data_IF_642791712642
#
_entry.id   IF_642791712642
#
_cell.length_a   1.000
_cell.length_b   1.000
_cell.length_c   1.000
_cell.angle_alpha   90.00
_cell.angle_beta   90.00
_cell.angle_gamma   90.00
#
_symmetry.space_group_name_H-M   'P 1'
#
loop_
_entity.id
_entity.type
_entity.pdbx_description
1 polymer ?
#
# COMPACT_ATOMS: atom_id res chain seq x y z
N UNK A 1 14.61 18.27 17.18
CA UNK A 1 13.49 17.85 18.56
C UNK A 1 12.33 16.68 17.53
N UNK A 2 11.51 16.47 16.52
CA UNK A 2 10.94 15.81 15.47
C UNK A 2 11.23 14.80 15.67
N UNK A 3 12.68 14.52 14.57
CA UNK A 3 13.93 13.39 15.02
C UNK A 3 13.94 12.98 16.12
N UNK A 4 14.42 13.30 17.54
CA UNK A 4 14.57 13.00 18.36
C UNK A 4 13.66 12.45 19.15
N UNK A 5 12.41 12.89 19.07
CA UNK A 5 11.22 12.90 19.86
C UNK A 5 10.53 11.62 19.34
N UNK A 6 10.91 11.62 18.02
CA UNK A 6 9.78 10.35 17.73
C UNK A 6 10.56 9.76 16.65
N UNK A 7 11.37 9.58 15.82
CA UNK A 7 12.39 9.31 14.69
C UNK A 7 13.42 8.29 15.63
N UNK A 8 13.96 8.55 16.83
CA UNK A 8 14.52 7.52 18.06
C UNK A 8 13.86 6.95 18.55
N UNK A 9 12.70 7.19 19.24
CA UNK A 9 12.48 5.96 20.24
C UNK A 9 11.55 5.04 19.18
N UNK A 10 11.45 5.64 17.94
CA UNK A 10 10.31 4.80 16.58
C UNK A 10 12.02 3.65 16.55
N UNK A 11 12.94 3.77 16.39
CA UNK A 11 14.42 3.21 15.77
C UNK A 11 14.67 2.32 17.32
N UNK A 12 14.32 2.51 18.25
CA UNK A 12 14.61 1.87 19.31
C UNK A 12 13.54 0.88 19.61
N UNK A 13 11.93 1.52 18.86
CA UNK A 13 11.26 0.14 18.86
C UNK A 13 11.54 -0.85 17.69
N UNK A 14 12.37 -0.82 17.17
CA UNK A 14 12.97 -1.68 15.60
C UNK A 14 13.71 -2.80 16.49
N UNK A 15 14.19 -2.85 17.85
CA UNK A 15 14.88 -3.37 18.63
C UNK A 15 13.61 -4.56 19.43
N UNK A 16 12.73 -4.19 19.36
CA UNK A 16 11.40 -4.95 20.26
C UNK A 16 10.72 -5.78 19.69
N UNK A 17 10.58 -5.71 18.26
CA UNK A 17 10.11 -6.96 17.34
C UNK A 17 10.62 -7.83 16.70
N UNK A 18 9.86 -8.89 17.12
CA UNK A 18 10.37 -10.24 16.95
C UNK A 18 10.51 -10.49 15.42
N UNK A 19 10.09 -9.59 14.84
CA UNK A 19 10.51 -9.42 12.90
C UNK A 19 11.26 -8.99 12.54
N UNK A 20 12.52 -9.36 12.34
CA UNK A 20 14.06 -8.91 12.56
C UNK A 20 13.59 -8.47 10.97
N UNK A 21 13.08 -9.05 9.88
CA UNK A 21 13.36 -8.22 8.62
C UNK A 21 12.15 -7.04 7.73
N UNK A 22 11.24 -6.80 8.70
CA UNK A 22 10.00 -6.12 8.74
C UNK A 22 10.14 -4.90 9.17
N UNK A 23 11.37 -4.31 10.17
CA UNK A 23 11.27 -3.50 10.72
C UNK A 23 11.47 -1.93 9.49
N UNK A 24 11.70 -2.51 8.23
CA UNK A 24 12.12 -1.39 7.36
C UNK A 24 10.94 -1.17 6.65
N UNK A 25 9.87 -1.96 6.60
CA UNK A 25 8.70 -1.83 5.90
C UNK A 25 7.84 -1.03 6.75
N UNK A 26 8.13 -1.20 8.33
CA UNK A 26 7.41 -0.30 9.57
C UNK A 26 7.83 1.10 9.74
N UNK A 27 8.95 1.20 9.31
CA UNK A 27 9.64 2.25 9.22
C UNK A 27 8.70 3.41 8.36
N UNK A 28 9.29 2.66 6.64
CA UNK A 28 8.79 3.19 5.78
C UNK A 28 7.24 3.37 5.79
N UNK A 29 6.13 2.92 6.35
CA UNK A 29 4.93 3.06 6.45
C UNK A 29 5.00 4.00 7.21
N UNK A 30 5.68 4.43 8.39
CA UNK A 30 5.50 4.92 9.40
C UNK A 30 5.57 6.87 9.01
N UNK A 31 6.80 6.75 8.08
CA UNK A 31 7.64 8.24 7.37
C UNK A 31 6.61 8.47 6.36
N UNK A 32 6.17 7.48 5.46
CA UNK A 32 4.57 7.93 4.55
C UNK A 32 3.39 8.66 5.33
N UNK A 33 2.94 7.58 5.88
CA UNK A 33 1.97 7.97 7.26
C UNK A 33 2.08 9.58 7.62
N UNK A 34 3.12 9.43 8.13
CA UNK A 34 3.70 11.08 8.97
C UNK A 34 3.39 11.91 7.96
N UNK A 35 3.79 11.94 6.67
CA UNK A 35 3.94 12.70 5.64
C UNK A 35 2.85 13.04 4.96
N UNK A 36 1.48 11.63 4.98
CA UNK A 36 0.21 11.96 4.27
C UNK A 36 -0.36 12.64 5.46
N UNK A 37 -0.23 12.30 6.10
CA UNK A 37 -0.91 13.16 7.82
C UNK A 37 -0.78 14.66 8.39
N UNK A 38 0.23 14.81 7.86
CA UNK A 38 0.41 16.12 8.74
C UNK A 38 0.17 17.07 7.59
N UNK A 39 -0.42 16.82 6.61
CA UNK A 39 -0.64 18.10 5.77
C UNK A 39 -2.36 17.76 5.94
N UNK A 40 -3.12 17.05 6.77
CA UNK A 40 -5.03 17.31 6.68
C UNK A 40 -4.92 18.76 7.10
N UNK A 41 -4.59 19.04 8.73
CA UNK A 41 -5.04 20.00 8.80
C UNK A 41 -4.57 21.61 8.14
N UNK A 42 -3.01 21.09 7.93
CA UNK A 42 -2.77 22.61 6.86
C UNK A 42 -3.56 22.72 5.91
N UNK A 43 -4.32 21.74 4.46
CA UNK A 43 -4.93 22.19 3.96
C UNK A 43 -6.50 22.27 4.36
N UNK A 44 -6.74 22.70 5.19
CA UNK A 44 -8.02 23.67 5.38
C UNK A 44 -7.53 24.52 5.49
N UNK A 45 -6.50 24.99 6.08
CA UNK A 45 -6.16 26.55 6.37
C UNK A 45 -6.07 26.97 5.13
N UNK A 46 -5.45 26.64 4.03
CA UNK A 46 -4.91 26.95 2.91
C UNK A 46 -6.03 27.12 2.12
N UNK A 47 -7.25 25.89 2.02
CA UNK A 47 -8.58 26.22 1.28
C UNK A 47 -9.35 27.23 1.60
N UNK A 48 -9.21 27.81 3.07
CA UNK A 48 -9.69 28.67 3.67
C UNK A 48 -9.58 30.00 3.30
N UNK A 49 -7.84 30.32 2.95
CA UNK A 49 -7.86 31.40 2.39
C UNK A 49 -7.82 31.46 0.71
N UNK A 50 -7.62 30.24 0.04
CA UNK A 50 -7.85 30.86 -1.39
C UNK A 50 -9.40 30.90 -1.75
N UNK A 51 -10.25 30.46 -1.02
CA UNK A 51 -12.02 30.38 -1.46
C UNK A 51 -12.58 31.32 -0.15
N UNK A 52 -12.25 32.10 0.69
CA UNK A 52 -12.66 32.89 1.44
C UNK A 52 -11.57 33.62 2.04
N UNK A 53 -11.08 34.83 1.33
CA UNK A 53 -9.79 35.60 1.54
C UNK A 53 -10.23 36.37 3.17
N UNK A 54 -10.27 36.33 4.19
CA UNK A 54 -10.58 37.32 5.90
C UNK A 54 -12.02 37.05 5.82
N UNK A 55 -12.57 35.67 5.54
CA UNK A 55 -13.96 34.87 6.57
C UNK A 55 -13.54 33.96 7.61
N UNK A 56 -13.96 34.32 8.19
CA UNK A 56 -14.15 33.28 9.55
C UNK A 56 -14.67 32.16 8.75
N UNK A 57 -15.81 32.07 8.12
CA UNK A 57 -16.70 31.08 7.64
C UNK A 57 -16.86 31.23 6.41
N UNK A 58 -16.36 29.45 5.69
CA UNK A 58 -16.55 29.48 4.05
C UNK A 58 -17.55 27.88 4.09
N UNK A 59 -18.53 27.80 4.47
CA UNK A 59 -19.44 26.76 3.87
C UNK A 59 -18.75 25.49 2.63
N UNK A 60 -18.16 26.68 1.55
CA UNK A 60 -17.77 26.15 -0.14
C UNK A 60 -16.76 25.13 0.06
N UNK A 61 -15.41 25.81 1.74
CA UNK A 61 -14.89 24.76 1.76
C UNK A 61 -14.50 23.30 2.27
N UNK A 62 -15.87 23.21 3.08
CA UNK A 62 -16.27 21.75 3.38
C UNK A 62 -16.93 21.14 2.65
N UNK A 63 -17.81 21.98 1.24
CA UNK A 63 -18.45 20.89 0.44
C UNK A 63 -17.57 21.02 -0.20
N UNK A 64 -16.29 21.38 -0.86
CA UNK A 64 -15.30 20.85 -1.94
C UNK A 64 -14.57 19.98 -1.18
N UNK A 65 -14.71 20.15 -0.33
CA UNK A 65 -13.72 18.84 0.78
C UNK A 65 -14.43 17.78 0.26
N UNK A 66 -15.55 17.69 0.87
CA UNK A 66 -16.25 16.53 1.38
C UNK A 66 -16.76 16.22 -0.45
N UNK A 67 -16.92 16.34 -1.20
CA UNK A 67 -17.16 16.34 -2.71
C UNK A 67 -15.72 15.37 -3.21
N UNK A 68 -14.59 16.10 -2.63
CA UNK A 68 -13.69 15.30 -2.57
C UNK A 68 -13.18 14.02 -2.22
N UNK A 69 -13.49 13.66 -1.49
CA UNK A 69 -13.60 12.78 -0.13
C UNK A 69 -14.49 11.64 -1.01
N UNK A 70 -15.63 12.26 -1.12
CA UNK A 70 -16.76 11.65 -1.73
C UNK A 70 -16.55 10.82 -3.32
N UNK A 71 -16.11 11.33 -3.94
CA UNK A 71 -15.12 10.96 -5.01
C UNK A 71 -13.89 10.23 -5.27
N UNK A 72 -12.92 10.25 -4.21
CA UNK A 72 -11.76 9.57 -3.92
C UNK A 72 -12.45 8.15 -3.24
N UNK A 73 -13.29 8.20 -2.71
CA UNK A 73 -13.88 7.07 -1.76
C UNK A 73 -14.54 5.79 -2.78
N UNK A 74 -15.45 6.68 -3.55
CA UNK A 74 -15.97 6.14 -4.88
C UNK A 74 -14.46 5.51 -5.38
N UNK A 75 -13.60 6.13 -6.59
CA UNK A 75 -12.79 6.31 -6.92
C UNK A 75 -11.77 4.74 -6.72
N UNK A 76 -11.65 5.06 -5.12
CA UNK A 76 -10.08 3.77 -4.91
C UNK A 76 -11.02 2.72 -4.41
N UNK A 77 -11.99 2.79 -4.56
CA UNK A 77 -13.46 1.20 -4.46
C UNK A 77 -12.57 0.63 -5.58
N UNK A 78 -13.34 0.87 -6.79
CA UNK A 78 -12.45 0.36 -8.17
C UNK A 78 -11.51 0.02 -8.29
N UNK A 79 -10.67 0.97 -7.63
CA UNK A 79 -9.19 0.92 -8.07
C UNK A 79 -8.51 -0.31 -7.58
N UNK A 80 -8.53 -0.35 -6.29
CA UNK A 80 -7.88 -0.99 -4.92
C UNK A 80 -7.93 -2.56 -5.69
N UNK A 81 -9.00 -3.23 -5.89
CA UNK A 81 -8.57 -4.64 -6.62
C UNK A 81 -7.66 -4.71 -8.36
N UNK A 82 -8.15 -3.48 -8.57
CA UNK A 82 -6.99 -2.94 -10.15
C UNK A 82 -5.48 -3.12 -9.62
N UNK A 83 -5.07 -2.34 -8.55
CA UNK A 83 -4.13 -2.16 -7.92
C UNK A 83 -3.11 -3.77 -7.19
N UNK A 84 -4.24 -4.00 -6.52
CA UNK A 84 -4.30 -5.60 -5.76
C UNK A 84 -3.67 -6.56 -7.18
N UNK A 85 -4.45 -6.52 -8.01
CA UNK A 85 -4.26 -7.75 -9.49
C UNK A 85 -2.45 -7.13 -10.64
N UNK A 86 -2.48 -6.31 -10.09
CA UNK A 86 -0.87 -5.97 -10.88
C UNK A 86 -0.29 -5.73 -9.51
N UNK A 87 -0.35 -5.95 -8.24
CA UNK A 87 0.96 -6.06 -7.22
C UNK A 87 1.43 -7.52 -7.48
N UNK A 88 0.34 -8.52 -7.20
CA UNK A 88 0.34 -9.50 -7.79
C UNK A 88 1.64 -10.20 -9.00
N UNK A 89 1.51 -9.21 -10.15
CA UNK A 89 1.79 -9.58 -11.44
C UNK A 89 3.49 -8.25 -11.31
N UNK A 90 3.56 -7.70 -10.90
CA UNK A 90 4.87 -6.62 -11.07
C UNK A 90 5.61 -6.54 -9.93
N UNK A 91 5.11 -7.60 -8.65
CA UNK A 91 6.10 -7.47 -7.48
C UNK A 91 5.37 -6.14 -6.28
N UNK A 92 5.51 -6.86 -5.27
CA UNK A 92 4.82 -6.06 -3.96
C UNK A 92 5.50 -4.69 -3.99
N UNK A 93 7.04 -5.01 -4.23
CA UNK A 93 8.10 -3.57 -3.41
C UNK A 93 7.68 -2.47 -4.76
N UNK A 94 7.74 -2.97 -6.06
CA UNK A 94 7.98 -2.07 -7.31
C UNK A 94 6.03 -1.00 -7.31
N UNK A 95 5.43 -2.10 -6.52
CA UNK A 95 4.15 -1.80 -6.68
C UNK A 95 4.08 -0.46 -5.43
N UNK A 96 4.29 -0.61 -4.40
CA UNK A 96 4.20 0.14 -2.84
C UNK A 96 5.11 1.38 -3.75
N UNK A 97 5.88 1.29 -4.68
CA UNK A 97 6.94 2.65 -4.57
C UNK A 97 6.05 3.27 -5.57
N UNK A 98 5.32 2.82 -6.41
CA UNK A 98 3.89 3.76 -7.26
C UNK A 98 3.58 4.84 -6.55
N UNK A 99 2.53 4.81 -5.67
CA UNK A 99 1.46 5.66 -5.08
C UNK A 99 2.35 6.13 -4.21
N UNK A 100 3.40 5.65 -3.44
CA UNK A 100 4.80 6.95 -2.77
C UNK A 100 5.16 7.55 -4.01
N UNK A 101 5.48 7.39 -4.90
CA UNK A 101 6.40 8.37 -5.85
C UNK A 101 5.02 9.46 -6.72
N UNK A 102 3.74 8.91 -6.74
CA UNK A 102 2.64 9.74 -7.12
C UNK A 102 2.26 10.68 -6.02
N UNK A 103 2.29 10.10 -5.06
CA UNK A 103 1.62 11.36 -3.72
C UNK A 103 2.66 12.58 -3.18
N UNK A 104 4.36 12.96 -4.18
CA UNK A 104 5.05 13.67 -4.01
C UNK A 104 4.70 14.91 -5.00
N UNK A 105 3.90 14.52 -5.74
CA UNK A 105 3.45 15.35 -6.87
C UNK A 105 2.69 16.30 -6.17
N UNK A 106 1.46 15.99 -5.64
CA UNK A 106 0.56 17.18 -4.92
C UNK A 106 1.07 17.74 -3.99
N UNK A 107 2.27 16.74 -2.99
CA UNK A 107 2.75 17.77 -1.74
C UNK A 107 3.98 18.89 -2.44
N UNK A 108 4.62 18.37 -2.97
CA UNK A 108 5.44 19.04 -3.99
C UNK A 108 4.73 20.59 -4.75
N UNK A 109 3.27 20.53 -5.27
CA UNK A 109 2.62 21.33 -5.80
C UNK A 109 2.44 22.54 -4.63
N UNK A 110 2.40 22.68 -3.58
CA UNK A 110 2.11 23.00 -2.67
C UNK A 110 3.15 23.47 -1.77
N UNK A 111 4.33 22.88 -2.14
CA UNK A 111 5.46 24.01 -1.61
C UNK A 111 6.24 24.57 -2.77
N UNK A 112 6.08 24.56 -3.59
CA UNK A 112 6.56 25.92 -4.26
C UNK A 112 5.42 27.10 -4.37
N UNK A 113 4.20 27.43 -4.83
CA UNK A 113 3.78 28.42 -4.20
C UNK A 113 1.87 28.41 -3.77
N UNK A 114 1.84 29.62 -3.32
CA UNK A 114 0.37 29.28 -2.51
C UNK A 114 -0.62 30.01 -3.77
N UNK A 115 -0.79 30.46 -4.27
CA UNK A 115 -1.55 31.38 -5.34
C UNK A 115 -2.79 30.48 -5.45
N UNK A 116 -4.01 31.20 -5.97
CA UNK A 116 -4.85 30.38 -6.01
C UNK A 116 -5.23 29.55 -6.98
N UNK A 117 -4.35 29.86 -8.84
CA UNK A 117 -4.51 29.05 -9.41
C UNK A 117 -3.68 27.75 -8.90
N UNK A 118 -2.92 27.72 -8.48
CA UNK A 118 -2.06 26.64 -7.56
C UNK A 118 -2.73 26.07 -7.17
N UNK A 119 -3.77 26.53 -6.21
CA UNK A 119 -4.63 25.68 -5.52
C UNK A 119 -5.20 24.79 -6.24
N UNK A 120 -6.00 24.99 -7.10
CA UNK A 120 -6.73 24.10 -8.15
C UNK A 120 -6.09 23.24 -9.06
N UNK A 121 -5.08 23.60 -9.44
CA UNK A 121 -3.76 22.74 -10.00
C UNK A 121 -3.53 21.32 -9.01
N UNK A 122 -3.39 21.76 -7.57
CA UNK A 122 -3.20 21.22 -6.63
C UNK A 122 -4.62 19.52 -6.39
N UNK A 123 -5.71 20.40 -6.28
CA UNK A 123 -7.18 20.34 -5.84
C UNK A 123 -6.91 19.00 -7.08
N UNK A 124 -6.69 19.12 -8.30
CA UNK A 124 -7.07 17.94 -9.35
C UNK A 124 -6.11 17.16 -8.92
N UNK A 125 -4.98 17.65 -9.05
CA UNK A 125 -3.51 16.41 -8.49
C UNK A 125 -3.88 15.40 -7.84
N UNK A 126 -4.17 15.94 -6.38
CA UNK A 126 -4.43 15.61 -5.35
C UNK A 126 -5.79 14.67 -5.79
N UNK A 127 -6.91 14.85 -6.17
CA UNK A 127 -8.09 14.29 -6.73
C UNK A 127 -7.56 12.93 -7.50
N UNK A 128 -7.00 13.06 -8.85
CA UNK A 128 -6.46 12.04 -9.57
C UNK A 128 -5.43 11.39 -8.67
N UNK A 129 -4.34 11.54 -8.03
CA UNK A 129 -3.35 10.72 -7.10
C UNK A 129 -4.05 10.09 -5.89
N UNK A 130 -5.14 10.48 -4.87
CA UNK A 130 -6.01 9.81 -4.23
C UNK A 130 -6.75 8.84 -5.17
N UNK A 131 -7.66 9.07 -6.08
CA UNK A 131 -8.53 7.65 -6.67
C UNK A 131 -7.65 6.83 -6.46
N UNK A 132 -6.29 6.92 -6.95
CA UNK A 132 -5.38 5.55 -7.27
C UNK A 132 -4.69 4.72 -5.85
N UNK A 133 -4.03 6.41 -5.22
CA UNK A 133 -3.01 6.00 -4.48
C UNK A 133 -3.91 5.69 -2.84
N UNK A 134 -4.90 6.16 -2.76
CA UNK A 134 -5.70 6.22 -1.51
C UNK A 134 -6.05 4.72 -0.73
N UNK A 135 -5.73 4.49 0.75
CA UNK A 135 -5.53 3.31 1.03
C UNK A 135 -4.56 2.13 0.17
N UNK A 136 -3.96 2.50 -0.81
CA UNK A 136 -3.21 0.89 -1.60
C UNK A 136 -2.27 1.15 -0.71
N UNK A 137 -1.57 1.81 -0.08
CA UNK A 137 -0.44 1.57 0.11
C UNK A 137 -0.12 0.82 1.57
N UNK A 138 -1.41 0.94 2.63
CA UNK A 138 -1.50 0.19 3.79
C UNK A 138 -1.69 -1.04 3.05
N UNK A 139 -2.83 -1.68 2.28
CA UNK A 139 -3.14 -2.58 1.53
C UNK A 139 -1.99 -3.84 0.98
N UNK A 140 -1.37 -2.78 0.52
CA UNK A 140 0.16 -3.18 0.21
C UNK A 140 1.09 -3.53 1.03
N UNK A 141 0.98 -3.03 2.05
CA UNK A 141 1.66 -3.16 3.07
C UNK A 141 1.24 -4.70 4.02
N UNK A 142 0.31 -4.67 4.43
CA UNK A 142 -0.33 -6.09 5.12
C UNK A 142 -0.51 -6.94 4.19
N UNK A 143 -0.63 -6.79 2.11
CA UNK A 143 -0.16 -8.21 1.93
C UNK A 143 1.30 -8.49 1.82
N UNK A 144 2.50 -7.69 2.08
CA UNK A 144 3.52 -7.55 2.10
C UNK A 144 3.54 -8.68 3.42
N UNK A 145 3.11 -8.18 4.71
CA UNK A 145 3.04 -8.88 6.25
C UNK A 145 2.75 -9.98 5.84
N UNK A 146 1.43 -10.47 5.06
CA UNK A 146 0.95 -11.39 4.86
C UNK A 146 2.31 -13.02 4.61
N UNK A 147 2.49 -12.00 3.14
CA UNK A 147 3.64 -12.98 2.72
C UNK A 147 5.37 -13.97 3.10
N UNK A 148 5.61 -12.46 4.37
CA UNK A 148 6.75 -12.83 4.88
C UNK A 148 6.59 -13.68 6.30
N UNK A 149 5.15 -13.53 6.86
CA UNK A 149 5.33 -14.32 8.14
C UNK A 149 4.06 -14.90 8.18
N UNK A 150 4.32 -16.05 9.15
CA UNK A 150 3.98 -17.53 9.27
C UNK A 150 2.58 -17.45 9.77
N UNK A 151 1.65 -18.20 9.50
CA UNK A 151 0.21 -17.95 9.63
C UNK A 151 -0.17 -17.62 11.07
N UNK A 152 0.38 -18.39 11.94
CA UNK A 152 0.13 -18.13 13.37
C UNK A 152 0.21 -16.84 13.92
N UNK A 153 1.49 -15.98 13.03
CA UNK A 153 1.52 -14.72 13.52
C UNK A 153 1.14 -13.20 13.01
N UNK A 154 0.48 -13.29 11.96
CA UNK A 154 0.06 -12.71 10.76
C UNK A 154 -0.61 -11.49 11.53
N UNK A 155 -2.05 -12.10 12.57
CA UNK A 155 -2.93 -10.88 12.95
C UNK A 155 -2.32 -10.13 13.57
N UNK A 156 -0.90 -10.55 14.89
CA UNK A 156 -0.09 -9.44 15.62
C UNK A 156 0.71 -8.58 14.80
N UNK A 157 1.00 -9.32 13.25
CA UNK A 157 2.23 -8.29 12.67
C UNK A 157 1.30 -7.54 12.17
N UNK A 158 -0.08 -7.87 11.66
CA UNK A 158 -1.43 -7.01 10.83
C UNK A 158 -1.88 -5.81 11.90
N UNK A 159 -1.72 -6.33 13.26
CA UNK A 159 -2.14 -5.07 14.22
C UNK A 159 -0.84 -4.13 14.45
N UNK A 160 0.12 -4.41 14.54
CA UNK A 160 1.32 -4.05 14.82
C UNK A 160 1.53 -2.85 13.36
N UNK A 161 1.06 -3.30 12.66
CA UNK A 161 1.42 -2.64 11.34
C UNK A 161 0.31 -1.25 11.45
N UNK A 162 -0.73 -2.06 11.45
CA UNK A 162 -2.20 -0.64 11.61
C UNK A 162 -1.89 -0.44 13.14
N UNK A 163 -1.30 -0.04 13.83
CA UNK A 163 -0.77 0.29 15.18
C UNK A 163 0.23 1.13 14.71
N UNK A 164 1.50 0.95 13.75
CA UNK A 164 2.02 2.25 13.30
C UNK A 164 1.73 3.00 12.51
N UNK A 165 0.79 2.58 12.01
CA UNK A 165 0.12 3.90 10.72
C UNK A 165 -1.08 4.91 11.76
N UNK A 166 -1.92 4.24 12.75
CA UNK A 166 -2.22 5.32 13.87
C UNK A 166 -1.22 6.24 14.84
N UNK A 167 0.06 5.41 15.01
CA UNK A 167 1.00 6.22 15.85
C UNK A 167 1.20 7.49 14.98
N UNK A 168 1.58 7.22 14.07
CA UNK A 168 1.94 8.54 12.27
C UNK A 168 0.81 9.54 11.91
N UNK A 169 -0.28 8.79 12.19
CA UNK A 169 -1.68 9.77 12.39
C UNK A 169 -1.47 10.56 13.69
N UNK A 170 -1.24 10.27 15.17
CA UNK A 170 -1.43 10.86 16.25
C UNK A 170 -0.29 12.19 16.40
N UNK A 171 1.15 11.30 15.46
CA UNK A 171 2.49 12.16 15.43
C UNK A 171 2.20 13.38 14.73
N UNK A 172 1.61 12.76 13.63
CA UNK A 172 1.69 14.30 12.76
C UNK A 172 0.85 15.07 12.55
N UNK A 173 -0.67 14.69 13.35
CA UNK A 173 -1.80 15.76 13.77
C UNK A 173 -1.19 16.73 14.90
N UNK A 174 -0.02 15.72 15.62
CA UNK A 174 0.37 16.65 16.87
C UNK A 174 1.55 17.58 15.97
N UNK A 175 2.19 17.15 15.27
CA UNK A 175 3.07 18.13 14.63
C UNK A 175 3.04 19.11 13.82
N UNK A 176 1.71 18.84 13.36
CA UNK A 176 1.14 20.31 12.24
C UNK A 176 0.91 21.02 13.20
N UNK A 177 0.17 21.20 14.81
CA UNK A 177 -0.09 22.14 15.56
C UNK A 177 1.15 23.12 15.83
N UNK A 178 2.11 22.56 16.01
CA UNK A 178 3.65 23.18 15.95
C UNK A 178 4.40 24.07 14.72
N UNK A 179 3.79 23.99 13.50
CA UNK A 179 4.57 24.22 12.47
C UNK A 179 3.73 24.94 11.86
N UNK A 180 4.44 26.00 10.94
CA UNK A 180 3.48 26.73 10.40
C UNK A 180 3.28 26.23 8.86
N UNK A 181 1.66 26.71 8.68
CA UNK A 181 1.51 26.45 7.36
C UNK A 181 2.74 26.30 6.26
N UNK A 182 3.44 27.20 6.04
CA UNK A 182 4.83 27.22 4.79
C UNK A 182 5.73 25.89 5.32
N UNK A 183 5.70 25.89 6.80
CA UNK A 183 6.78 24.41 6.69
C UNK A 183 6.36 23.28 6.77
N UNK A 184 5.02 23.00 7.19
CA UNK A 184 4.59 22.02 7.09
C UNK A 184 4.28 21.30 5.56
N UNK A 185 4.29 21.91 4.92
CA UNK A 185 4.14 21.23 3.06
C UNK A 185 5.91 20.92 3.03
N UNK A 186 6.85 21.80 3.01
CA UNK A 186 8.16 21.62 3.33
C UNK A 186 8.33 20.40 3.95
N UNK A 187 8.04 20.17 5.03
CA UNK A 187 8.42 18.89 6.16
C UNK A 187 7.95 17.48 5.12
N UNK A 188 6.12 17.80 4.88
CA UNK A 188 5.32 16.74 4.10
C UNK A 188 6.28 16.02 3.10
N UNK A 189 7.02 17.15 2.28
CA UNK A 189 7.54 16.51 0.84
C UNK A 189 8.44 16.33 1.14
N UNK A 190 9.32 16.55 1.77
CA UNK A 190 10.80 15.92 2.55
C UNK A 190 10.64 14.83 3.03
N UNK A 191 9.37 14.31 4.15
CA UNK A 191 9.51 13.00 4.44
C UNK A 191 8.69 12.06 3.37
N UNK A 192 8.07 12.51 2.52
CA UNK A 192 7.56 11.53 1.17
C UNK A 192 8.38 11.12 0.39
N UNK A 193 9.44 12.17 0.13
CA UNK A 193 10.85 11.82 -0.40
C UNK A 193 11.79 11.00 -0.11
N UNK A 194 12.07 11.07 1.42
CA UNK A 194 13.13 10.63 2.56
C UNK A 194 12.03 9.06 2.55
N UNK A 195 10.72 8.97 3.07
CA UNK A 195 9.90 7.65 2.82
C UNK A 195 10.24 6.63 1.51
N UNK A 196 10.28 7.28 0.24
CA UNK A 196 10.24 6.55 -1.20
C UNK A 196 11.90 6.36 -1.16
N UNK A 197 12.63 6.97 -0.78
CA UNK A 197 14.07 6.88 -1.35
C UNK A 197 14.16 5.80 -0.20
N UNK A 198 14.05 6.04 0.95
CA UNK A 198 14.12 4.52 2.00
C UNK A 198 13.79 3.15 1.87
N UNK A 199 12.73 3.32 1.32
CA UNK A 199 11.77 1.77 0.91
C UNK A 199 12.26 1.57 -0.38
N UNK A 200 13.09 2.35 -1.38
CA UNK A 200 13.82 1.85 -2.35
C UNK A 200 14.98 1.33 -2.45
N UNK A 201 15.98 1.55 -1.37
CA UNK A 201 16.84 1.48 -0.94
C UNK A 201 17.00 -0.18 0.24
N UNK A 202 16.09 0.09 1.12
CA UNK A 202 16.00 -0.62 2.15
C UNK A 202 15.39 -1.94 2.17
N UNK A 203 14.33 -1.83 1.30
CA UNK A 203 13.37 -2.73 1.05
C UNK A 203 13.69 -4.12 0.10
N UNK A 204 14.05 -5.10 0.64
CA UNK A 204 14.12 -6.48 0.21
C UNK A 204 12.99 -6.83 -0.59
N UNK A 205 12.98 -6.98 -2.24
CA UNK A 205 12.54 -7.89 -2.92
C UNK A 205 11.47 -8.66 -1.93
N UNK A 206 10.25 -9.02 -2.49
CA UNK A 206 9.24 -9.88 -1.54
C UNK A 206 9.71 -11.14 -2.37
N UNK A 207 10.14 -12.46 -1.87
CA UNK A 207 10.56 -13.52 -1.99
C UNK A 207 9.74 -14.42 -2.86
N UNK A 208 8.81 -13.22 -3.94
CA UNK A 208 8.68 -14.66 -4.78
C UNK A 208 9.32 -14.63 -6.27
N UNK A 209 10.37 -14.76 -6.03
CA UNK A 209 11.19 -14.22 -7.85
C UNK A 209 12.10 -15.92 -7.70
N UNK A 210 11.94 -17.31 -6.77
CA UNK A 210 12.11 -18.18 -7.24
C UNK A 210 11.63 -19.42 -7.31
N UNK A 211 10.24 -19.51 -7.52
CA UNK A 211 9.36 -20.90 -7.77
C UNK A 211 8.82 -20.92 -8.76
N UNK A 212 8.25 -19.76 -9.31
CA UNK A 212 7.46 -19.67 -10.40
C UNK A 212 8.61 -19.77 -12.08
N UNK A 213 9.55 -20.09 -12.33
CA UNK A 213 10.88 -20.65 -12.91
C UNK A 213 10.87 -21.84 -13.31
N UNK A 214 9.72 -22.18 -12.66
CA UNK A 214 9.45 -24.01 -13.53
C UNK A 214 8.68 -23.81 -15.05
N UNK A 215 9.97 -23.67 -16.24
CA UNK A 215 8.83 -23.63 -17.27
C UNK A 215 8.06 -25.18 -17.41
N UNK A 216 6.58 -24.72 -17.44
CA UNK A 216 5.51 -25.65 -17.80
C UNK A 216 5.80 -26.55 -19.08
N UNK A 217 7.25 -26.34 -20.10
CA UNK A 217 7.33 -26.85 -21.26
C UNK A 217 8.74 -28.52 -21.07
N UNK A 218 8.77 -28.74 -19.34
CA UNK A 218 9.28 -29.83 -19.34
C UNK A 218 8.74 -31.22 -18.79
N UNK A 219 7.24 -30.79 -18.85
CA UNK A 219 6.15 -31.92 -18.33
C UNK A 219 6.23 -33.10 -19.29
N UNK A 220 6.20 -32.66 -20.60
CA UNK A 220 6.30 -34.36 -21.69
C UNK A 220 7.30 -35.11 -21.82
N UNK A 221 8.95 -34.16 -21.65
CA UNK A 221 10.15 -35.25 -21.33
C UNK A 221 10.82 -35.68 -20.86
N UNK A 222 10.24 -35.33 -19.07
CA UNK A 222 10.32 -35.85 -17.99
C UNK A 222 9.57 -37.03 -17.37
N UNK A 223 8.59 -36.72 -17.40
CA UNK A 223 7.53 -38.42 -17.45
C UNK A 223 7.62 -39.14 -18.36
N UNK A 224 8.52 -39.70 -19.03
CA UNK A 224 8.92 -40.65 -19.65
C UNK A 224 10.17 -41.80 -19.53
N UNK A 225 10.94 -40.56 -18.59
CA UNK A 225 12.35 -41.07 -17.89
C UNK A 225 12.15 -41.71 -16.68
N UNK A 226 11.07 -40.98 -15.85
CA UNK A 226 10.63 -41.49 -14.46
C UNK A 226 9.66 -42.85 -14.44
N UNK A 227 8.84 -43.29 -15.70
CA UNK A 227 8.60 -44.36 -15.72
C UNK A 227 8.84 -45.97 -15.35
N UNK A 228 10.32 -45.98 -15.63
CA UNK A 228 11.07 -47.07 -15.83
C UNK A 228 11.32 -47.65 -13.98
N UNK A 229 10.96 -47.23 -13.23
CA UNK A 229 11.20 -47.60 -11.81
C UNK A 229 10.04 -47.46 -10.94
N UNK A 230 10.14 -48.61 -10.26
CA UNK A 230 8.64 -49.13 -8.92
C UNK A 230 6.90 -48.94 -9.44
N UNK A 231 6.56 -50.24 -9.30
CA UNK A 231 5.70 -51.03 -9.76
C UNK A 231 4.35 -50.99 -9.07
N UNK A 232 4.22 -49.90 -8.23
CA UNK A 232 3.24 -49.84 -6.94
C UNK A 232 2.03 -48.94 -7.11
N UNK A 233 2.53 -48.10 -7.78
CA UNK A 233 1.27 -46.99 -7.62
C UNK A 233 0.26 -46.34 -8.70
N UNK A 234 0.36 -47.72 -9.60
CA UNK A 234 -1.00 -47.82 -11.49
C UNK A 234 -1.91 -48.17 -10.43
N UNK A 235 -1.99 -48.77 -9.51
CA UNK A 235 -3.23 -48.79 -8.77
C UNK A 235 -3.99 -47.80 -8.41
N UNK A 236 -3.26 -46.91 -7.84
CA UNK A 236 -4.34 -45.51 -6.84
C UNK A 236 -4.32 -44.85 -8.16
N UNK A 237 -3.94 -44.42 -9.12
CA UNK A 237 -4.21 -43.34 -10.18
C UNK A 237 -5.20 -44.34 -11.29
N UNK A 238 -5.01 -45.03 -11.54
CA UNK A 238 -5.85 -45.75 -12.39
C UNK A 238 -7.91 -45.96 -11.34
N UNK A 239 -7.54 -45.90 -10.43
CA UNK A 239 -9.19 -45.46 -9.42
C UNK A 239 -9.25 -44.34 -9.17
N UNK A 240 -8.53 -43.37 -9.21
CA UNK A 240 -8.88 -41.60 -9.41
C UNK A 240 -9.46 -41.61 -10.73
N UNK A 241 -8.69 -41.85 -11.98
CA UNK A 241 -9.37 -41.62 -12.93
C UNK A 241 -10.69 -42.79 -13.31
N UNK A 242 -10.52 -43.40 -13.06
CA UNK A 242 -11.86 -44.73 -13.10
C UNK A 242 -13.30 -43.56 -12.67
N UNK A 243 -12.52 -43.15 -11.19
CA UNK A 243 -13.91 -42.63 -10.62
C UNK A 243 -14.32 -41.25 -11.08
N UNK A 244 -13.41 -40.59 -11.54
CA UNK A 244 -13.73 -39.46 -12.54
C UNK A 244 -14.65 -39.65 -13.65
N UNK A 245 -14.10 -40.59 -14.35
CA UNK A 245 -15.11 -41.27 -16.09
C UNK A 245 -16.54 -41.24 -15.93
N UNK A 246 -16.43 -41.82 -14.32
CA UNK A 246 -18.06 -42.78 -13.92
C UNK A 246 -18.96 -41.37 -13.26
N UNK A 247 -17.85 -40.38 -12.99
CA UNK A 247 -18.99 -39.13 -12.37
C UNK A 247 -19.10 -38.21 -13.77
N UNK A 248 -18.30 -38.22 -14.43
CA UNK A 248 -18.53 -37.49 -15.66
C UNK A 248 -19.96 -38.11 -16.46
N UNK A 249 -19.57 -39.54 -17.01
CA UNK A 249 -21.08 -40.10 -17.49
C UNK A 249 -22.68 -39.90 -17.24
N UNK A 250 -22.34 -40.18 -15.53
CA UNK A 250 -23.50 -39.80 -14.98
C UNK A 250 -24.32 -38.00 -15.26
N UNK A 251 -23.39 -37.02 -15.56
CA UNK A 251 -24.24 -35.86 -15.87
C UNK A 251 -24.17 -35.82 -17.22
N UNK A 252 -23.64 -36.57 -18.02
CA UNK A 252 -24.87 -36.57 -19.15
C UNK A 252 -25.40 -37.42 -19.81
N UNK A 253 -26.58 -38.39 -18.97
CA UNK A 253 -27.52 -39.13 -18.77
C UNK A 253 -28.75 -38.02 -18.62
N UNK A 254 -28.48 -37.11 -17.93
CA UNK A 254 -29.40 -36.53 -17.24
C UNK A 254 -29.57 -34.84 -17.59
N UNK A 255 -29.62 -34.76 -18.97
CA UNK A 255 -30.19 -33.67 -19.76
C UNK A 255 -30.99 -33.94 -20.61
N UNK A 256 -32.40 -33.70 -20.52
CA UNK A 256 -33.42 -34.08 -21.38
C UNK A 256 -32.97 -33.72 -22.83
#
# INVERSE_FOLDING_TARGET
LFLHLFVVPFLTMEEVTTFHGLGHLFMTIFLYGFSAFIVAPAITDVSMAALCPGKDECSLAIYLSGFQQAITGVGSLMMMPLVGSLSDKHGRKSLLTLPMTLNILPLATLACSRGTTIFYIYYVLKTFTSIICEGSVLCLALAYVADNVPEGQRASAFGILTGIASCAFVCATLCARFLSTAATFQVATTMAVLSTVYMRLFLPDSIRDNSLAVPIVTSNKLSAALLEDYPGHRNRISRAIRSVREMASFMRSSVP
#
